data_IF_386933524652
#
_entry.id   IF_386933524652
#
_cell.length_a   1.000
_cell.length_b   1.000
_cell.length_c   1.000
_cell.angle_alpha   90.00
_cell.angle_beta   90.00
_cell.angle_gamma   90.00
#
_symmetry.space_group_name_H-M   'P 1'
#
loop_
_entity.id
_entity.type
_entity.pdbx_description
1 polymer ?
#
# COMPACT_ATOMS: atom_id res chain seq x y z
N UNK A 1 12.68 -8.61 -3.80
CA UNK A 1 12.88 -8.23 -5.12
C UNK A 1 14.17 -9.36 -6.32
N UNK A 2 13.66 -9.92 -7.40
CA UNK A 2 14.26 -10.75 -8.33
C UNK A 2 15.17 -9.45 -8.74
N UNK A 3 16.61 -9.78 -9.61
CA UNK A 3 17.43 -9.27 -10.32
C UNK A 3 16.38 -8.80 -11.85
N UNK A 4 16.38 -7.58 -12.34
CA UNK A 4 15.94 -6.66 -13.24
C UNK A 4 14.14 -6.63 -13.16
N UNK A 5 14.01 -6.64 -12.11
CA UNK A 5 12.54 -6.14 -11.35
C UNK A 5 12.17 -4.69 -12.11
N UNK A 6 12.08 -4.36 -13.09
CA UNK A 6 11.73 -2.75 -13.64
C UNK A 6 10.37 -3.42 -14.26
N UNK A 7 9.53 -3.49 -14.25
CA UNK A 7 8.53 -3.95 -14.81
C UNK A 7 6.91 -3.60 -13.67
N UNK A 8 7.22 -3.68 -12.65
CA UNK A 8 6.36 -3.87 -11.60
C UNK A 8 6.03 -2.18 -11.91
N UNK A 9 4.55 -2.46 -11.26
CA UNK A 9 3.87 -1.28 -11.24
C UNK A 9 3.51 -0.15 -9.96
N UNK A 10 2.70 0.50 -9.92
CA UNK A 10 2.96 1.25 -9.14
C UNK A 10 1.66 0.77 -7.86
N UNK A 11 1.69 1.21 -7.00
CA UNK A 11 0.97 0.88 -5.54
C UNK A 11 0.47 2.04 -4.58
N UNK A 12 -0.51 1.70 -4.09
CA UNK A 12 -0.85 2.81 -2.83
C UNK A 12 -0.93 2.00 -1.51
N UNK A 13 -0.28 2.78 -0.38
CA UNK A 13 -0.18 2.15 1.06
C UNK A 13 -1.09 3.12 1.74
N UNK A 14 -2.48 2.90 2.15
CA UNK A 14 -3.72 3.34 2.92
C UNK A 14 -3.14 3.88 4.39
N UNK A 15 -2.78 3.17 4.96
CA UNK A 15 -1.71 3.08 6.61
C UNK A 15 -1.08 3.73 6.20
N UNK A 16 -0.05 3.63 5.23
CA UNK A 16 1.92 4.12 4.72
C UNK A 16 2.80 2.75 4.87
N UNK A 17 3.30 2.51 4.91
CA UNK A 17 4.50 1.54 4.72
C UNK A 17 5.92 1.53 5.49
N UNK A 18 6.30 0.97 6.09
CA UNK A 18 7.56 1.24 6.72
C UNK A 18 8.74 0.00 6.04
N UNK A 19 9.89 0.12 5.52
CA UNK A 19 10.77 -0.69 4.81
C UNK A 19 11.55 -0.50 5.44
N UNK A 20 12.90 -1.87 5.27
CA UNK A 20 14.13 -2.09 5.55
C UNK A 20 15.41 -2.70 4.72
N UNK A 21 16.08 -2.24 3.90
CA UNK A 21 16.74 -3.28 2.44
C UNK A 21 17.46 -3.92 3.95
N UNK A 22 17.63 -5.05 3.53
CA UNK A 22 18.48 -5.93 4.22
C UNK A 22 20.08 -6.36 3.25
N UNK A 23 19.70 -5.93 1.83
CA UNK A 23 20.96 -6.86 0.65
C UNK A 23 20.23 -6.06 -0.66
N UNK A 24 21.09 -5.72 -1.47
CA UNK A 24 20.87 -4.80 -2.48
C UNK A 24 21.23 -3.74 -2.43
N UNK A 25 19.84 -3.20 -3.43
CA UNK A 25 18.92 -2.35 -3.76
C UNK A 25 18.16 -1.96 -4.44
N UNK A 26 16.65 -1.25 -4.10
CA UNK A 26 15.36 -0.81 -4.46
C UNK A 26 15.74 0.56 -4.38
N UNK A 27 14.67 1.13 -5.89
CA UNK A 27 14.48 2.71 -6.39
C UNK A 27 13.05 2.58 -6.60
N UNK A 28 12.29 3.80 -6.02
CA UNK A 28 11.00 4.09 -6.40
C UNK A 28 11.09 4.79 -8.37
N UNK A 29 10.17 4.40 -8.80
CA UNK A 29 10.07 4.89 -10.42
C UNK A 29 9.56 5.32 -10.68
N UNK A 30 9.42 6.34 -11.64
CA UNK A 30 8.48 7.19 -12.44
C UNK A 30 7.31 6.32 -13.28
N UNK A 31 6.63 6.64 -14.49
CA UNK A 31 5.96 5.27 -14.95
C UNK A 31 6.97 5.01 -16.46
N UNK A 32 7.58 5.86 -16.88
CA UNK A 32 8.13 6.13 -17.85
C UNK A 32 9.85 4.50 -17.20
N UNK A 33 10.00 4.64 -16.44
CA UNK A 33 11.55 3.58 -15.55
C UNK A 33 12.20 4.57 -15.05
N UNK A 34 12.08 5.90 -15.21
CA UNK A 34 13.30 6.76 -14.14
C UNK A 34 13.24 6.30 -12.97
N UNK A 35 14.47 6.98 -12.58
CA UNK A 35 14.52 6.89 -10.87
C UNK A 35 14.14 8.35 -10.32
N UNK A 36 13.34 8.01 -9.24
CA UNK A 36 12.91 9.25 -8.14
C UNK A 36 13.90 9.19 -7.13
N UNK A 37 14.12 7.94 -6.46
CA UNK A 37 14.32 7.87 -5.18
C UNK A 37 15.22 6.58 -5.01
N UNK A 38 16.44 6.59 -4.71
CA UNK A 38 17.33 5.25 -4.45
C UNK A 38 17.58 4.83 -3.22
N UNK A 39 17.29 3.33 -2.43
CA UNK A 39 17.58 2.82 -1.05
C UNK A 39 18.50 1.66 -0.93
N UNK A 40 19.79 2.02 -0.93
CA UNK A 40 20.44 0.87 -0.99
C UNK A 40 20.77 -0.02 0.46
N UNK A 41 21.26 -0.98 0.54
CA UNK A 41 21.19 -2.32 1.67
C UNK A 41 21.74 -0.88 2.93
N UNK A 42 20.69 -0.91 4.25
CA UNK A 42 21.11 -0.14 5.49
C UNK A 42 20.18 0.40 5.11
N UNK A 43 19.23 1.12 4.47
CA UNK A 43 18.05 2.05 4.36
C UNK A 43 16.94 1.73 4.83
N UNK A 44 16.60 2.59 6.25
CA UNK A 44 15.33 2.22 6.52
C UNK A 44 14.17 3.49 6.09
N UNK A 45 13.14 3.37 5.82
CA UNK A 45 12.38 4.02 4.17
C UNK A 45 10.86 3.72 5.44
N UNK A 46 10.61 4.85 5.39
CA UNK A 46 8.98 5.49 5.71
C UNK A 46 7.97 5.65 4.74
N UNK A 47 7.02 5.27 4.63
CA UNK A 47 6.20 5.60 3.55
C UNK A 47 4.60 6.20 4.08
N UNK A 48 4.62 7.80 3.87
CA UNK A 48 3.36 7.90 5.44
C UNK A 48 2.26 7.56 4.78
N UNK A 49 0.99 7.80 5.39
CA UNK A 49 -0.30 7.43 5.20
C UNK A 49 -0.75 7.84 3.54
N UNK A 50 -1.46 6.98 3.17
CA UNK A 50 -1.61 7.36 1.53
C UNK A 50 -0.71 7.90 0.32
N UNK A 51 0.53 7.49 0.36
CA UNK A 51 1.80 6.93 -0.43
C UNK A 51 1.65 6.40 -1.09
N UNK A 52 1.84 6.49 -2.58
CA UNK A 52 2.07 5.89 -3.55
C UNK A 52 3.47 5.65 -4.45
N UNK A 53 3.71 4.44 -4.13
CA UNK A 53 5.33 4.21 -4.85
C UNK A 53 5.52 3.39 -6.04
N UNK A 54 6.61 2.98 -6.34
CA UNK A 54 6.76 1.99 -7.41
C UNK A 54 8.02 1.10 -7.21
N UNK A 55 8.45 -0.14 -6.51
CA UNK A 55 9.75 -0.13 -6.24
C UNK A 55 10.02 -0.91 -7.22
N UNK A 56 11.52 -0.35 -7.51
CA UNK A 56 12.09 -1.40 -8.63
C UNK A 56 13.33 -1.87 -8.46
N UNK A 57 13.87 -2.63 -9.30
CA UNK A 57 15.54 -2.91 -8.71
C UNK A 57 16.04 -3.20 -9.92
N UNK A 58 17.11 -3.10 -10.54
CA UNK A 58 18.03 -3.74 -11.47
C UNK A 58 18.95 -4.75 -10.83
N UNK A 59 19.31 -4.74 -9.64
CA UNK A 59 20.56 -6.19 -9.82
C UNK A 59 20.03 -6.81 -8.78
N UNK A 60 18.44 -7.00 -7.79
CA UNK A 60 17.95 -7.46 -6.89
C UNK A 60 17.88 -6.76 -5.46
N UNK A 61 17.06 -7.16 -4.90
CA UNK A 61 17.45 -6.42 -3.15
C UNK A 61 16.23 -7.87 -2.36
N UNK A 62 16.83 -7.65 -1.05
CA UNK A 62 15.91 -8.03 -0.12
C UNK A 62 15.88 -7.16 1.11
N UNK A 63 14.33 -7.58 1.17
CA UNK A 63 13.45 -5.92 1.80
C UNK A 63 12.59 -6.77 2.96
N UNK A 64 12.52 -6.26 4.02
CA UNK A 64 11.45 -6.48 5.14
C UNK A 64 10.34 -4.95 5.06
N UNK A 65 9.62 -5.31 4.92
CA UNK A 65 8.20 -4.20 4.80
C UNK A 65 6.76 -4.90 5.45
N UNK A 66 6.42 -3.80 6.26
CA UNK A 66 5.04 -3.71 7.13
C UNK A 66 4.35 -3.00 6.48
N UNK A 67 3.33 -3.04 5.47
CA UNK A 67 2.19 -2.33 4.90
C UNK A 67 1.46 -2.02 6.69
N UNK A 68 0.76 -0.82 6.47
CA UNK A 68 0.14 -0.39 7.77
C UNK A 68 -1.09 -0.42 6.47
N UNK A 69 -2.22 -0.90 7.07
CA UNK A 69 -3.40 -1.07 6.60
C UNK A 69 -3.89 -1.52 5.31
N UNK A 70 -2.64 -2.45 4.79
CA UNK A 70 -2.64 -3.36 3.65
C UNK A 70 -2.03 -2.45 2.54
N UNK A 71 -2.42 -3.22 1.25
CA UNK A 71 -1.77 -2.68 0.28
C UNK A 71 -2.66 -2.66 -1.22
N UNK A 72 -2.44 -1.81 -1.58
CA UNK A 72 -4.27 -1.59 -2.93
C UNK A 72 -2.97 -1.61 -4.38
N UNK A 73 -3.45 -2.30 -5.14
CA UNK A 73 -2.58 -2.63 -6.59
C UNK A 73 -3.40 -1.69 -7.48
N UNK A 74 -3.03 -0.63 -8.09
CA UNK A 74 -2.95 -0.08 -9.68
C UNK A 74 -2.28 0.03 -10.70
N UNK A 75 -2.96 0.10 -12.20
CA UNK A 75 -2.72 -0.49 -13.49
C UNK A 75 -1.58 1.08 -13.83
N UNK A 76 -2.55 2.00 -13.55
CA UNK A 76 -2.53 3.30 -13.85
C UNK A 76 -2.53 4.05 -12.44
N UNK A 77 -1.73 5.26 -12.46
CA UNK A 77 -2.25 6.66 -11.62
C UNK A 77 -3.70 6.92 -11.54
N UNK A 78 -4.55 6.64 -12.51
CA UNK A 78 -5.90 7.01 -12.55
C UNK A 78 -7.28 5.89 -11.87
N UNK A 79 -6.32 4.56 -12.43
CA UNK A 79 -6.29 3.97 -11.44
C UNK A 79 -6.70 3.22 -10.13
N UNK A 80 -5.49 3.62 -9.74
CA UNK A 80 -5.16 4.06 -8.41
C UNK A 80 -5.81 4.92 -7.56
N UNK A 81 -5.85 6.32 -8.12
CA UNK A 81 -6.72 7.27 -7.89
C UNK A 81 -8.31 6.99 -7.44
N UNK A 82 -8.87 5.90 -9.14
CA UNK A 82 -10.28 5.77 -8.80
C UNK A 82 -10.22 4.52 -7.27
N UNK A 83 -9.46 3.62 -7.20
CA UNK A 83 -9.31 2.50 -6.18
C UNK A 83 -9.05 3.08 -4.46
N UNK A 84 -8.19 4.37 -4.60
CA UNK A 84 -8.38 4.71 -3.58
C UNK A 84 -9.42 5.82 -3.08
N UNK A 85 -10.24 4.80 -2.14
CA UNK A 85 -11.70 5.22 -1.86
C UNK A 85 -11.11 6.35 -0.86
N UNK A 86 -12.04 7.25 -1.12
CA UNK A 86 -11.92 8.88 0.14
C UNK A 86 -12.58 8.05 0.87
N UNK A 87 -12.43 7.68 1.97
CA UNK A 87 -13.84 7.46 3.20
C UNK A 87 -14.04 8.96 3.54
N UNK A 88 -15.42 9.30 3.36
CA UNK A 88 -15.46 10.26 3.63
C UNK A 88 -16.66 10.71 4.37
N UNK A 89 -16.76 9.85 5.40
CA UNK A 89 -18.02 9.63 6.76
C UNK A 89 -17.21 8.14 7.19
N UNK A 90 -17.81 8.76 8.58
CA UNK A 90 -17.50 7.64 9.59
C UNK A 90 -18.39 6.13 9.39
N UNK A 91 -19.35 6.45 8.45
CA UNK A 91 -19.67 5.36 8.63
C UNK A 91 -19.21 4.49 7.43
N UNK A 92 -19.06 5.04 6.78
CA UNK A 92 -18.14 4.45 4.95
C UNK A 92 -16.74 4.09 5.79
N UNK A 93 -15.98 4.47 7.01
CA UNK A 93 -15.14 4.02 7.41
C UNK A 93 -15.23 2.64 8.54
N UNK A 94 -16.27 2.55 9.06
CA UNK A 94 -17.32 1.41 9.77
C UNK A 94 -17.29 0.40 8.72
N UNK A 95 -17.99 0.69 7.64
CA UNK A 95 -18.42 -0.21 6.66
C UNK A 95 -17.17 -1.03 6.03
N UNK A 96 -16.14 0.23 5.56
CA UNK A 96 -14.92 -0.50 5.36
C UNK A 96 -14.24 -1.59 6.13
N UNK A 97 -14.03 -1.41 7.28
CA UNK A 97 -13.37 -1.98 8.43
C UNK A 97 -14.14 -3.15 8.74
N UNK A 98 -15.26 -3.65 8.48
CA UNK A 98 -16.17 -4.49 9.21
C UNK A 98 -15.94 -5.55 8.13
N UNK A 99 -16.02 -4.93 6.67
CA UNK A 99 -16.07 -5.74 5.15
C UNK A 99 -14.49 -6.48 5.27
N UNK A 100 -13.99 -5.55 6.13
CA UNK A 100 -11.97 -6.89 6.48
C UNK A 100 -11.99 -7.75 7.28
N UNK A 101 -12.63 -6.83 8.75
CA UNK A 101 -12.10 -7.69 9.84
C UNK A 101 -13.80 -9.04 10.16
N UNK A 102 -14.68 -9.06 9.96
CA UNK A 102 -15.55 -9.68 10.04
C UNK A 102 -16.07 -10.26 8.92
N UNK A 103 -15.76 -11.81 8.69
CA UNK A 103 -16.03 -12.03 7.15
C UNK A 103 -18.10 -13.00 6.95
N UNK A 104 -18.04 -12.34 7.76
CA UNK A 104 -19.70 -12.79 8.25
C UNK A 104 -20.32 -12.17 8.12
N UNK A 105 -21.32 -12.16 7.22
CA UNK A 105 -22.36 -10.60 6.47
C UNK A 105 -23.98 -10.46 7.47
N UNK A 106 -23.99 -11.19 8.42
CA UNK A 106 -25.15 -11.45 9.81
C UNK A 106 -23.84 -10.55 10.14
N UNK A 107 -23.48 -10.89 10.67
CA UNK A 107 -21.95 -10.09 11.94
C UNK A 107 -21.83 -9.07 12.03
N UNK A 108 -21.19 -8.64 10.31
CA UNK A 108 -20.76 -7.40 9.96
C UNK A 108 -22.02 -6.46 10.32
N UNK A 109 -23.51 -6.93 9.67
CA UNK A 109 -24.31 -5.88 9.79
C UNK A 109 -25.26 -5.56 11.37
N UNK A 110 -24.36 -6.22 12.00
CA UNK A 110 -25.58 -6.64 13.62
C UNK A 110 -24.17 -5.44 14.18
N UNK A 111 -22.98 -5.43 14.04
CA UNK A 111 -21.39 -4.86 14.52
C UNK A 111 -21.79 -3.18 13.58
N UNK A 112 -22.20 -2.95 13.01
CA UNK A 112 -22.19 -1.75 11.89
C UNK A 112 -23.29 -1.04 12.64
N UNK A 113 -24.50 -1.79 12.94
CA UNK A 113 -25.73 -1.21 13.49
C UNK A 113 -25.30 -0.80 15.06
N UNK A 114 -24.43 -1.62 15.99
CA UNK A 114 -23.94 -1.19 17.19
C UNK A 114 -23.22 -0.17 17.36
N UNK A 115 -22.03 0.33 16.35
CA UNK A 115 -21.21 1.23 16.20
C UNK A 115 -21.48 2.27 15.58
N UNK A 116 -22.58 2.55 15.14
CA UNK A 116 -22.64 3.87 14.58
C UNK A 116 -24.54 4.66 14.88
N UNK A 117 -24.82 3.40 15.68
CA UNK A 117 -26.41 3.73 16.52
C UNK A 117 -26.30 4.25 17.95
N UNK A 118 -24.97 4.13 18.46
CA UNK A 118 -24.39 4.76 19.55
C UNK A 118 -23.71 5.80 20.03
#
# INVERSE_FOLDING_TARGET
MPKGCLQQGPHCHPGGEFSYVVEGEYFDGDMEGGVINTYPAGSVVFYSQGSTHRPLSKEGATILYIPFDGILFGKDPEDLARKMVKVGTAEEAVEYALQWMVTDSGKRQELRKTILDS
#
